data_IF_091441300218
#
_entry.id   IF_091441300218
#
_cell.length_a   1.000
_cell.length_b   1.000
_cell.length_c   1.000
_cell.angle_alpha   90.00
_cell.angle_beta   90.00
_cell.angle_gamma   90.00
#
_symmetry.space_group_name_H-M   'P 1'
#
loop_
_entity.id
_entity.type
_entity.pdbx_description
1 polymer ?
#
# COMPACT_ATOMS: atom_id res chain seq x y z
N UNK A 1 10.84 12.02 -2.98
CA UNK A 1 12.25 11.81 -3.72
C UNK A 1 13.35 11.21 -2.27
N UNK A 2 13.63 12.06 -1.75
CA UNK A 2 14.51 12.06 -1.08
C UNK A 2 14.69 10.72 -0.25
N UNK A 3 13.36 10.14 0.65
CA UNK A 3 13.31 8.89 1.16
C UNK A 3 12.93 7.93 0.38
N UNK A 4 12.33 7.72 -1.00
CA UNK A 4 12.51 6.85 -1.98
C UNK A 4 12.09 7.37 -3.50
N UNK A 5 13.80 7.11 -3.29
CA UNK A 5 14.38 7.29 -4.77
C UNK A 5 13.94 6.38 -5.45
N UNK A 6 13.61 6.90 -6.73
CA UNK A 6 13.39 5.96 -8.22
C UNK A 6 14.64 6.22 -8.76
N UNK A 7 14.79 5.06 -9.18
CA UNK A 7 16.02 4.51 -10.18
C UNK A 7 15.28 4.67 -11.69
N UNK A 8 15.67 4.56 -12.92
CA UNK A 8 15.66 4.28 -14.00
C UNK A 8 15.38 2.79 -14.26
N UNK A 9 14.24 2.00 -14.76
CA UNK A 9 14.57 0.78 -14.94
C UNK A 9 13.83 0.30 -16.18
N UNK A 10 14.05 -1.02 -16.87
CA UNK A 10 13.21 -1.65 -17.84
C UNK A 10 12.38 -2.51 -17.84
N UNK A 11 11.36 -2.08 -17.94
CA UNK A 11 10.06 -2.56 -17.90
C UNK A 11 9.20 -3.77 -18.95
N UNK A 12 9.77 -5.10 -18.64
CA UNK A 12 10.09 -6.38 -19.70
C UNK A 12 8.40 -6.38 -20.02
N UNK A 13 7.69 -6.56 -19.01
CA UNK A 13 5.92 -6.44 -19.49
C UNK A 13 5.69 -5.65 -20.53
N UNK A 14 6.04 -4.55 -20.12
CA UNK A 14 5.60 -3.10 -21.34
C UNK A 14 6.66 -3.25 -22.14
N UNK A 15 7.56 -3.48 -22.40
CA UNK A 15 8.95 -3.69 -23.05
C UNK A 15 8.95 -2.08 -23.22
N UNK A 16 9.16 -1.53 -22.39
CA UNK A 16 9.81 0.22 -22.10
C UNK A 16 10.55 0.52 -21.06
N UNK A 17 11.61 1.38 -21.32
CA UNK A 17 12.12 2.18 -20.35
C UNK A 17 11.23 3.16 -19.36
N UNK A 18 11.17 2.65 -17.98
CA UNK A 18 10.93 3.79 -16.83
C UNK A 18 11.65 4.71 -16.45
N UNK A 19 11.74 5.95 -16.66
CA UNK A 19 12.52 7.33 -16.05
C UNK A 19 11.66 8.29 -15.24
N UNK A 20 10.34 7.47 -14.49
CA UNK A 20 9.96 8.82 -13.36
C UNK A 20 8.23 8.71 -13.75
N UNK A 21 8.11 9.51 -13.03
CA UNK A 21 6.31 9.41 -12.52
C UNK A 21 6.12 11.05 -13.11
N UNK A 22 4.71 10.77 -14.10
CA UNK A 22 3.75 11.99 -14.65
C UNK A 22 2.88 12.20 -13.49
N UNK A 23 2.52 13.38 -12.80
CA UNK A 23 1.57 13.26 -11.68
C UNK A 23 0.05 14.17 -12.70
N UNK A 24 -0.77 14.09 -12.42
CA UNK A 24 -2.02 14.13 -13.08
C UNK A 24 -3.24 14.30 -12.37
N UNK A 25 -3.50 15.72 -11.79
CA UNK A 25 -4.36 15.98 -11.11
C UNK A 25 -5.53 16.90 -11.01
N UNK A 26 -6.76 16.74 -10.78
CA UNK A 26 -8.00 17.19 -11.13
C UNK A 26 -8.92 17.36 -10.17
N UNK A 27 -9.77 18.26 -9.78
CA UNK A 27 -11.04 18.38 -9.33
C UNK A 27 -12.49 17.40 -9.85
N UNK A 28 -13.04 16.61 -9.47
CA UNK A 28 -14.53 16.20 -9.95
C UNK A 28 -15.42 16.68 -10.35
N UNK A 29 -15.09 18.27 -9.76
CA UNK A 29 -16.05 18.41 -10.78
C UNK A 29 -15.75 19.65 -12.07
N UNK A 30 -14.24 19.30 -12.22
CA UNK A 30 -13.79 19.84 -13.76
C UNK A 30 -14.20 18.99 -14.81
N UNK A 31 -13.16 18.81 -16.13
CA UNK A 31 -13.17 18.08 -17.03
C UNK A 31 -12.03 17.55 -16.45
N UNK A 32 -12.02 15.93 -16.67
CA UNK A 32 -10.95 15.10 -16.41
C UNK A 32 -10.06 15.50 -17.71
N UNK A 33 -8.62 15.99 -17.29
CA UNK A 33 -7.22 15.64 -18.31
C UNK A 33 -7.00 14.58 -18.72
N UNK A 34 -6.02 14.38 -20.21
CA UNK A 34 -5.74 13.27 -21.02
C UNK A 34 -6.54 11.62 -20.85
N UNK A 35 -7.95 12.32 -21.30
CA UNK A 35 -8.86 11.26 -21.62
C UNK A 35 -8.15 9.41 -22.32
N UNK A 36 -7.35 10.33 -23.09
CA UNK A 36 -6.43 9.02 -23.75
C UNK A 36 -5.16 7.99 -23.35
N UNK A 37 -5.32 8.72 -22.10
CA UNK A 37 -4.09 8.02 -21.60
C UNK A 37 -4.11 7.83 -20.05
N UNK A 38 -5.27 8.01 -19.29
CA UNK A 38 -6.07 7.94 -17.89
C UNK A 38 -6.84 7.14 -18.33
N UNK A 39 -8.09 7.00 -19.55
CA UNK A 39 -8.78 6.50 -19.63
C UNK A 39 -10.20 6.94 -18.48
N UNK A 40 -11.15 5.95 -18.08
CA UNK A 40 -12.20 6.34 -17.39
C UNK A 40 -11.64 6.09 -15.39
N UNK A 41 -10.77 5.97 -15.41
CA UNK A 41 -10.24 5.83 -14.05
C UNK A 41 -9.98 7.21 -13.81
N UNK A 42 -10.67 7.15 -11.82
CA UNK A 42 -10.18 8.25 -11.32
C UNK A 42 -8.89 8.34 -10.49
N UNK A 43 -8.67 7.24 -9.74
CA UNK A 43 -7.06 7.11 -9.39
C UNK A 43 -6.51 6.31 -10.06
N UNK A 44 -5.01 6.00 -10.42
CA UNK A 44 -4.10 5.06 -10.42
C UNK A 44 -3.10 5.20 -10.94
N UNK A 45 -2.31 4.49 -11.35
CA UNK A 45 -0.96 4.60 -11.75
C UNK A 45 -1.49 3.73 -13.14
N UNK A 46 -1.39 4.37 -14.14
CA UNK A 46 -2.20 3.90 -15.50
C UNK A 46 -1.58 4.47 -16.49
N UNK A 47 -0.63 3.67 -17.41
CA UNK A 47 -0.20 3.85 -18.35
C UNK A 47 1.39 4.28 -18.37
N UNK A 48 1.66 5.18 -19.37
CA UNK A 48 3.13 5.80 -19.37
C UNK A 48 3.16 6.62 -20.50
N UNK A 49 3.87 7.71 -20.52
CA UNK A 49 4.06 9.20 -21.65
C UNK A 49 5.49 9.18 -21.50
N UNK A 50 5.86 9.46 -22.91
CA UNK A 50 7.33 9.69 -22.61
C UNK A 50 8.25 9.20 -21.67
N UNK A 51 8.27 7.71 -21.84
CA UNK A 51 9.06 6.95 -20.22
C UNK A 51 8.80 7.05 -19.28
N UNK A 52 7.96 7.98 -18.70
CA UNK A 52 7.16 8.23 -17.67
C UNK A 52 5.73 7.18 -17.11
N UNK A 53 5.80 6.27 -16.04
CA UNK A 53 4.43 6.55 -15.82
C UNK A 53 3.60 7.57 -15.53
N UNK A 54 2.45 7.21 -15.46
CA UNK A 54 1.20 7.97 -15.59
C UNK A 54 1.01 7.80 -14.16
N UNK A 55 0.21 8.63 -13.35
CA UNK A 55 0.04 8.77 -11.80
C UNK A 55 -1.42 9.40 -12.02
N UNK A 56 -2.33 9.15 -11.96
CA UNK A 56 -3.76 10.10 -11.85
C UNK A 56 -4.56 10.24 -10.30
N UNK A 57 -4.88 11.46 -10.19
CA UNK A 57 -5.58 11.55 -8.96
C UNK A 57 -6.41 12.51 -9.24
N UNK A 58 -7.66 11.80 -8.66
CA UNK A 58 -8.96 12.81 -9.23
C UNK A 58 -9.23 13.12 -7.71
N UNK A 59 -9.07 14.20 -6.85
CA UNK A 59 -9.82 14.58 -5.60
C UNK A 59 -11.10 15.28 -5.93
N UNK A 60 -12.06 15.51 -4.62
CA UNK A 60 -13.32 16.11 -4.28
C UNK A 60 -12.66 17.42 -4.51
N UNK A 61 -14.12 18.56 -3.84
CA UNK A 61 -13.81 19.66 -3.37
C UNK A 61 -13.83 19.75 -2.09
N UNK A 62 -14.75 18.58 -1.62
CA UNK A 62 -14.83 18.65 -0.09
C UNK A 62 -13.14 17.79 0.44
N UNK A 63 -12.34 17.34 -0.32
CA UNK A 63 -11.10 16.92 0.38
C UNK A 63 -9.87 18.11 0.74
N UNK A 64 -10.92 19.41 0.55
CA UNK A 64 -9.79 20.68 0.79
C UNK A 64 -10.35 21.20 1.79
N UNK A 65 -11.64 21.28 2.63
CA UNK A 65 -11.96 21.29 3.31
C UNK A 65 -10.89 21.38 4.75
N UNK A 66 -11.41 21.97 5.88
CA UNK A 66 -10.00 22.19 7.07
C UNK A 66 -10.33 20.98 7.54
N UNK A 67 -9.02 19.96 7.99
CA UNK A 67 -9.00 18.83 8.99
C UNK A 67 -9.40 17.97 7.84
N UNK A 68 -9.74 18.15 7.04
CA UNK A 68 -9.72 16.53 5.41
C UNK A 68 -7.98 16.59 5.01
N UNK A 69 -7.80 15.31 5.44
CA UNK A 69 -5.98 14.82 4.47
C UNK A 69 -6.11 13.94 3.68
N UNK A 70 -7.22 13.77 3.70
CA UNK A 70 -7.41 12.54 2.23
C UNK A 70 -6.67 13.41 0.77
N UNK A 71 -6.30 14.40 0.98
CA UNK A 71 -5.65 14.44 -0.34
C UNK A 71 -4.47 14.33 -0.55
N UNK A 72 -3.80 14.75 1.09
CA UNK A 72 -2.25 14.50 1.55
C UNK A 72 -2.20 12.82 1.19
N UNK A 73 -2.95 12.24 2.11
CA UNK A 73 -2.80 10.70 1.94
C UNK A 73 -3.07 9.82 0.82
N UNK A 74 -3.98 10.32 0.05
CA UNK A 74 -4.08 9.95 -1.72
C UNK A 74 -2.42 9.77 -2.39
N UNK A 75 -2.40 11.27 -2.26
CA UNK A 75 -0.96 11.33 -2.59
C UNK A 75 0.53 10.25 -2.48
N UNK A 76 0.06 10.26 -1.19
CA UNK A 76 1.12 9.53 -0.28
C UNK A 76 1.32 7.95 -0.81
N UNK A 77 0.14 7.64 -0.76
CA UNK A 77 -0.43 6.51 -1.06
C UNK A 77 0.10 5.64 -2.63
N UNK A 78 -0.68 6.38 -3.63
CA UNK A 78 -0.29 6.43 -5.23
C UNK A 78 1.20 6.71 -5.09
N UNK A 79 1.98 7.21 -4.78
CA UNK A 79 3.30 7.48 -5.12
C UNK A 79 4.10 6.13 -4.08
N UNK A 80 3.67 5.61 -3.29
CA UNK A 80 3.97 4.10 -2.85
C UNK A 80 3.77 3.34 -4.19
N UNK A 81 2.95 2.90 -4.77
CA UNK A 81 2.46 2.28 -5.66
C UNK A 81 3.76 2.19 -6.78
N UNK A 82 4.00 3.32 -7.24
CA UNK A 82 4.94 3.80 -8.35
C UNK A 82 6.60 3.80 -7.13
N UNK A 83 6.52 3.75 -6.50
CA UNK A 83 7.88 3.26 -5.41
C UNK A 83 7.72 1.35 -5.36
N UNK A 84 6.78 0.70 -5.30
CA UNK A 84 6.75 -0.49 -5.47
C UNK A 84 7.29 -0.71 -6.55
N UNK A 85 6.43 -0.65 -8.02
CA UNK A 85 6.44 -0.79 -9.21
C UNK A 85 8.11 -0.86 -9.68
N UNK A 86 8.69 0.36 -8.71
CA UNK A 86 10.04 0.66 -9.25
C UNK A 86 10.90 -0.82 -8.68
N UNK A 87 10.68 -0.78 -7.50
CA UNK A 87 11.26 -2.29 -6.76
C UNK A 87 11.18 -3.57 -8.11
N UNK A 88 9.96 -3.68 -8.20
CA UNK A 88 9.78 -4.80 -9.02
C UNK A 88 10.05 -4.97 -10.29
N UNK A 89 10.69 -3.81 -11.24
CA UNK A 89 11.18 -3.19 -12.46
C UNK A 89 9.44 -3.48 -13.01
N UNK A 90 8.26 -3.98 -13.09
CA UNK A 90 7.32 -3.72 -13.59
C UNK A 90 6.01 -3.98 -12.13
N UNK A 91 5.09 -4.48 -12.56
CA UNK A 91 3.94 -4.52 -11.60
C UNK A 91 3.35 -6.05 -11.96
N UNK A 92 3.03 -6.56 -11.03
CA UNK A 92 2.17 -8.01 -11.35
C UNK A 92 0.94 -7.82 -9.83
N UNK A 93 -0.07 -7.86 -9.94
CA UNK A 93 -0.69 -7.36 -8.49
C UNK A 93 -1.19 -8.69 -8.23
N UNK A 94 -1.56 -9.88 -8.98
CA UNK A 94 -2.27 -11.23 -9.13
C UNK A 94 -1.36 -12.02 -7.42
N UNK A 95 -2.56 -12.34 -7.06
CA UNK A 95 -1.70 -13.13 -5.74
C UNK A 95 -0.86 -12.43 -4.42
N UNK A 96 -0.98 -11.14 -4.49
CA UNK A 96 -0.45 -10.60 -3.33
C UNK A 96 -0.76 -8.76 -3.24
N UNK A 97 -2.08 -8.67 -3.82
CA UNK A 97 -3.42 -7.41 -3.62
C UNK A 97 -3.45 -6.94 -2.43
N UNK A 98 -3.20 -7.75 -1.31
CA UNK A 98 -3.55 -7.50 -0.07
C UNK A 98 -2.26 -6.70 0.58
N UNK A 99 -0.89 -7.18 0.22
CA UNK A 99 0.19 -6.46 0.67
C UNK A 99 0.60 -5.15 -0.18
N UNK A 100 0.33 -4.99 -1.41
CA UNK A 100 0.51 -4.18 -2.29
C UNK A 100 -0.45 -2.69 -1.55
N UNK A 101 -1.45 -2.59 -1.55
CA UNK A 101 -2.80 -2.16 -0.68
C UNK A 101 -2.24 -1.95 0.56
N UNK A 102 -1.97 -2.74 1.77
CA UNK A 102 -2.25 -2.65 2.44
C UNK A 102 -0.83 -1.78 2.95
N UNK A 103 0.31 -2.02 2.14
CA UNK A 103 1.68 -1.21 2.48
C UNK A 103 1.25 0.17 2.05
N UNK A 104 0.39 0.67 0.79
CA UNK A 104 0.77 1.84 0.32
C UNK A 104 -1.03 2.47 1.80
N UNK A 105 -1.54 1.70 2.15
CA UNK A 105 -2.67 2.60 2.85
C UNK A 105 -1.81 2.98 4.46
N UNK A 106 -0.69 1.53 4.92
CA UNK A 106 0.31 2.39 5.91
C UNK A 106 0.87 2.85 5.44
N UNK A 107 1.65 3.30 4.38
CA UNK A 107 2.70 4.05 3.77
C UNK A 107 1.76 5.90 4.03
N UNK A 108 0.26 5.96 3.77
CA UNK A 108 0.03 7.06 3.77
C UNK A 108 -0.43 7.40 5.04
N UNK A 109 -0.45 6.59 6.41
CA UNK A 109 -1.36 6.85 7.30
C UNK A 109 0.50 7.31 8.23
N UNK A 110 1.59 6.68 7.98
CA UNK A 110 2.40 7.53 8.58
C UNK A 110 3.00 8.62 7.45
N UNK A 111 2.59 9.08 6.72
CA UNK A 111 2.53 10.19 6.25
C UNK A 111 2.07 11.33 6.89
N UNK A 112 0.98 10.24 6.90
CA UNK A 112 -0.14 11.67 7.48
C UNK A 112 0.23 12.15 9.14
N UNK A 113 0.18 11.22 10.14
CA UNK A 113 1.36 11.08 11.45
C UNK A 113 1.97 12.11 11.10
N UNK A 114 3.30 12.05 10.31
CA UNK A 114 4.89 12.53 10.17
C UNK A 114 4.43 13.88 9.95
N UNK A 115 3.96 14.35 8.93
CA UNK A 115 3.76 15.75 7.78
C UNK A 115 2.48 16.74 7.83
N UNK A 116 1.35 15.65 8.39
CA UNK A 116 0.05 16.67 8.56
C UNK A 116 -0.31 16.75 9.73
N UNK A 117 0.56 15.80 10.99
CA UNK A 117 0.66 15.64 12.28
C UNK A 117 -0.86 15.39 12.84
N UNK A 118 -1.39 14.24 11.99
CA UNK A 118 -2.75 13.07 12.51
C UNK A 118 -2.57 12.18 13.10
N UNK A 119 -2.20 11.87 14.53
CA UNK A 119 -1.93 11.18 14.83
C UNK A 119 -2.80 9.54 14.95
N UNK A 120 -4.02 10.59 14.91
CA UNK A 120 -5.07 9.38 14.56
C UNK A 120 -5.41 8.63 13.31
N UNK A 121 -5.25 9.04 12.51
CA UNK A 121 -5.54 8.71 11.17
C UNK A 121 -5.60 7.43 11.04
N UNK A 122 -4.18 6.59 11.25
CA UNK A 122 -4.11 5.37 11.23
C UNK A 122 -5.46 4.38 12.46
N UNK A 123 -5.56 4.94 13.08
CA UNK A 123 -6.92 4.27 14.31
C UNK A 123 -8.11 4.55 13.24
N UNK A 124 -8.41 5.65 12.68
CA UNK A 124 -9.46 5.35 11.77
C UNK A 124 -9.63 4.38 11.07
N UNK A 125 -8.25 3.80 10.50
CA UNK A 125 -8.40 2.45 9.33
C UNK A 125 -8.69 1.34 10.31
N UNK A 126 -7.91 1.02 11.81
CA UNK A 126 -8.09 0.10 12.40
C UNK A 126 -9.02 0.04 13.35
N UNK A 127 -9.78 1.00 13.48
CA UNK A 127 -11.51 0.90 13.86
C UNK A 127 -12.32 0.26 13.02
N UNK A 128 -12.10 0.80 12.03
CA UNK A 128 -13.16 0.44 10.91
C UNK A 128 -13.36 -0.87 10.87
N UNK A 129 -12.08 -1.56 10.36
CA UNK A 129 -11.66 -2.97 10.37
C UNK A 129 -11.74 -3.54 11.51
N UNK A 130 -11.90 -3.11 12.76
CA UNK A 130 -12.24 -3.80 13.83
C UNK A 130 -13.25 -4.22 14.26
N UNK A 131 -14.29 -3.17 13.60
CA UNK A 131 -16.03 -3.37 13.66
C UNK A 131 -16.20 -4.12 12.51
N UNK A 132 -15.60 -4.88 11.64
CA UNK A 132 -16.18 -5.85 10.32
C UNK A 132 -15.12 -6.64 10.28
N UNK A 133 -14.41 -7.21 12.05
CA UNK A 133 -13.28 -8.01 12.13
C UNK A 133 -13.78 -10.13 11.87
N UNK A 134 -15.09 -10.16 12.04
CA UNK A 134 -15.86 -11.19 12.24
C UNK A 134 -15.59 -12.07 11.35
N UNK A 135 -16.08 -11.19 10.27
CA UNK A 135 -16.16 -11.17 8.88
C UNK A 135 -15.07 -11.41 7.85
N UNK A 136 -14.52 -10.22 8.19
CA UNK A 136 -13.40 -10.15 6.64
C UNK A 136 -12.03 -11.24 7.67
N UNK A 137 -11.76 -11.65 8.37
CA UNK A 137 -11.19 -12.89 9.09
C UNK A 137 -11.37 -14.29 8.06
N UNK A 138 -12.85 -14.68 8.19
CA UNK A 138 -12.78 -16.02 7.75
C UNK A 138 -13.27 -15.73 5.94
N UNK A 139 -12.70 -14.69 5.30
CA UNK A 139 -12.41 -14.55 3.65
C UNK A 139 -11.04 -13.98 3.53
N UNK A 140 -9.95 -14.06 4.01
CA UNK A 140 -8.35 -13.15 3.96
C UNK A 140 -8.16 -14.20 2.83
N UNK A 141 -8.30 -15.15 2.16
CA UNK A 141 -7.81 -15.43 0.88
C UNK A 141 -8.17 -14.59 -0.51
N UNK A 142 -9.71 -14.12 -0.02
CA UNK A 142 -10.16 -13.38 -0.88
C UNK A 142 -9.59 -11.97 -1.38
N UNK A 143 -8.40 -11.29 -0.27
CA UNK A 143 -7.71 -10.30 -0.64
C UNK A 143 -6.36 -10.67 -1.11
N UNK A 144 -6.19 -11.97 -1.55
CA UNK A 144 -5.20 -12.26 -2.26
C UNK A 144 -4.81 -11.60 -3.82
N UNK A 145 -6.40 -11.34 -4.57
CA UNK A 145 -5.88 -10.97 -5.95
C UNK A 145 -7.27 -9.53 -5.58
N UNK A 146 -7.16 -8.67 -6.94
CA UNK A 146 -7.83 -7.24 -7.23
C UNK A 146 -9.34 -8.04 -7.42
N UNK A 147 -10.17 -8.82 -7.92
CA UNK A 147 -11.16 -9.33 -8.00
C UNK A 147 -11.78 -9.85 -6.43
N UNK A 148 -10.72 -10.90 -6.11
CA UNK A 148 -11.33 -11.40 -4.62
C UNK A 148 -11.20 -9.66 -3.86
N UNK A 149 -10.82 -9.06 -3.86
CA UNK A 149 -10.74 -7.52 -2.76
C UNK A 149 -11.79 -7.12 -3.29
N UNK A 150 -11.67 -6.56 -4.26
CA UNK A 150 -13.05 -5.87 -5.16
C UNK A 150 -14.75 -6.34 -4.60
N UNK A 151 -14.61 -7.80 -4.67
CA UNK A 151 -15.83 -8.45 -4.18
C UNK A 151 -16.37 -8.22 -2.72
N UNK A 152 -14.99 -8.22 -1.75
CA UNK A 152 -15.08 -7.99 -0.40
C UNK A 152 -15.13 -6.32 -0.04
N UNK A 153 -14.59 -5.79 -0.50
CA UNK A 153 -13.95 -4.09 -0.14
C UNK A 153 -15.30 -3.18 0.78
N UNK A 154 -16.30 -3.28 0.11
CA UNK A 154 -17.49 -2.83 0.84
C UNK A 154 -17.79 -3.13 1.74
N UNK A 155 -17.53 -3.89 2.17
CA UNK A 155 -18.10 -4.71 3.31
C UNK A 155 -16.88 -4.91 4.57
N UNK A 156 -15.46 -5.18 4.39
CA UNK A 156 -14.69 -5.21 5.36
C UNK A 156 -14.05 -3.97 5.12
N UNK A 157 -13.65 -3.05 4.53
CA UNK A 157 -12.89 -1.59 5.00
C UNK A 157 -11.61 -2.05 4.86
N UNK A 158 -10.75 -1.33 5.20
CA UNK A 158 -9.02 -1.15 5.34
C UNK A 158 -8.48 -2.56 5.72
N UNK A 159 -9.22 -3.82 5.93
CA UNK A 159 -8.60 -4.61 6.16
C UNK A 159 -6.99 -4.97 6.05
N UNK A 160 -6.65 -4.60 4.46
CA UNK A 160 -5.55 -4.62 4.21
C UNK A 160 -4.12 -4.07 5.25
N UNK A 161 -4.51 -2.66 5.67
CA UNK A 161 -3.53 -1.76 6.12
C UNK A 161 -3.42 -3.05 7.76
N UNK A 162 -4.65 -3.27 8.36
CA UNK A 162 -4.73 -3.76 9.47
C UNK A 162 -3.69 -5.18 9.02
N UNK A 163 -3.52 -5.83 8.01
CA UNK A 163 -2.83 -6.99 7.60
C UNK A 163 -0.84 -6.69 7.74
N UNK A 164 -1.01 -5.60 7.03
CA UNK A 164 0.24 -5.22 7.09
C UNK A 164 1.06 -4.74 7.88
N UNK A 165 0.25 -4.20 9.38
CA UNK A 165 0.78 -3.99 10.30
C UNK A 165 0.56 -5.13 11.38
N UNK A 166 0.02 -5.70 11.47
CA UNK A 166 0.17 -7.54 11.98
C UNK A 166 1.50 -8.27 11.68
N UNK A 167 1.39 -7.90 10.62
CA UNK A 167 3.01 -8.51 9.38
C UNK A 167 4.15 -8.03 10.30
N UNK A 168 3.79 -6.56 10.43
CA UNK A 168 4.97 -5.48 11.45
C UNK A 168 5.36 -5.97 12.15
N UNK A 169 4.39 -6.50 13.38
CA UNK A 169 3.98 -7.33 14.68
C UNK A 169 4.85 -8.32 14.46
N UNK A 170 4.56 -9.08 14.35
CA UNK A 170 5.46 -10.98 14.25
C UNK A 170 6.49 -11.11 13.27
N UNK A 171 7.07 -9.96 12.73
CA UNK A 171 8.60 -9.14 12.35
C UNK A 171 9.18 -9.44 13.70
N UNK A 172 8.68 -8.43 14.60
CA UNK A 172 8.79 -7.51 15.80
C UNK A 172 9.10 -8.75 16.75
N UNK A 173 7.50 -10.02 16.83
CA UNK A 173 8.17 -10.70 18.22
C UNK A 173 9.15 -12.03 17.01
N UNK A 174 9.82 -11.68 16.16
CA UNK A 174 10.90 -12.79 15.52
C UNK A 174 12.24 -12.07 16.10
N UNK A 175 12.25 -11.07 16.62
CA UNK A 175 13.33 -10.04 17.44
C UNK A 175 13.82 -9.21 16.19
N UNK A 176 12.82 -8.51 15.02
CA UNK A 176 13.31 -7.64 14.76
C UNK A 176 13.07 -6.31 14.73
N UNK A 177 14.12 -5.09 14.94
CA UNK A 177 13.60 -4.14 15.18
C UNK A 177 12.33 -3.07 14.57
N UNK A 178 11.23 -2.03 14.73
CA UNK A 178 10.22 -1.69 13.73
C UNK A 178 10.55 -1.13 12.88
N UNK A 179 11.71 -0.75 12.79
CA UNK A 179 12.39 -0.14 11.55
C UNK A 179 12.76 -0.92 10.74
N UNK A 180 13.55 -2.31 10.77
CA UNK A 180 13.66 -3.33 10.10
C UNK A 180 12.65 -4.14 9.64
N UNK A 181 11.58 -4.29 10.45
CA UNK A 181 10.23 -4.58 10.07
C UNK A 181 9.71 -4.10 8.70
N UNK A 182 9.83 -3.16 8.89
CA UNK A 182 9.07 -2.13 8.22
C UNK A 182 10.06 -1.94 6.71
N UNK A 183 11.35 -2.25 6.74
CA UNK A 183 12.60 -2.44 5.88
C UNK A 183 12.07 -3.38 5.08
N UNK A 184 12.07 -4.62 6.22
CA UNK A 184 12.02 -5.94 5.29
C UNK A 184 10.47 -5.83 4.44
N UNK A 185 9.58 -5.07 4.76
CA UNK A 185 7.54 -5.39 4.04
C UNK A 185 8.16 -4.21 2.98
N UNK A 186 8.39 -3.11 2.97
CA UNK A 186 8.70 -2.38 2.23
C UNK A 186 9.09 -1.90 0.62
N UNK A 187 10.54 -2.64 1.47
CA UNK A 187 12.14 -2.86 0.46
C UNK A 187 11.94 -4.45 -0.05
N UNK A 188 12.46 -5.62 0.95
CA UNK A 188 12.95 -6.09 1.16
C UNK A 188 11.98 -7.35 0.65
N UNK A 189 11.26 -7.33 0.32
CA UNK A 189 10.31 -8.38 0.28
C UNK A 189 10.32 -8.35 -1.61
N UNK A 190 10.02 -7.29 -2.32
CA UNK A 190 9.62 -6.48 -3.53
C UNK A 190 11.08 -6.88 -4.30
N UNK A 191 12.60 -6.44 -3.69
CA UNK A 191 13.49 -6.90 -4.24
C UNK A 191 13.80 -8.28 -4.66
N UNK A 192 13.02 -10.06 -4.11
CA UNK A 192 12.47 -11.12 -4.49
C UNK A 192 12.00 -11.24 -5.69
N UNK A 193 11.88 -10.07 -6.28
CA UNK A 193 10.86 -10.38 -7.41
C UNK A 193 9.46 -11.21 -6.88
N UNK A 194 8.83 -11.03 -6.66
CA UNK A 194 7.36 -11.83 -6.03
C UNK A 194 6.11 -12.13 -7.34
N UNK A 195 5.70 -12.82 -7.52
CA UNK A 195 4.89 -12.92 -9.23
C UNK A 195 3.66 -13.74 -8.53
N UNK A 196 3.08 -13.97 -9.27
CA UNK A 196 1.58 -15.05 -9.21
C UNK A 196 2.48 -16.36 -9.12
N UNK A 197 3.03 -16.71 -9.66
CA UNK A 197 3.35 -18.06 -9.41
C UNK A 197 4.17 -18.87 -8.16
N UNK A 198 5.32 -17.87 -7.34
CA UNK A 198 6.03 -17.87 -6.35
C UNK A 198 5.96 -16.98 -4.88
N UNK A 199 5.31 -15.99 -5.08
CA UNK A 199 4.82 -14.94 -4.07
C UNK A 199 4.65 -15.99 -2.88
N UNK A 200 4.03 -16.75 -2.44
CA UNK A 200 3.73 -17.77 -1.62
C UNK A 200 4.61 -18.12 -0.79
N UNK A 201 6.00 -18.47 -1.36
CA UNK A 201 7.18 -18.91 -1.56
C UNK A 201 7.86 -18.07 -0.80
N UNK A 202 8.33 -17.17 -1.37
CA UNK A 202 8.77 -15.51 -1.43
C UNK A 202 8.36 -14.82 0.32
N UNK A 203 7.47 -14.82 -0.13
CA UNK A 203 6.59 -14.59 1.70
C UNK A 203 6.90 -15.47 2.61
N UNK A 204 7.56 -16.67 2.58
CA UNK A 204 7.84 -17.24 3.37
C UNK A 204 9.22 -17.14 4.16
N UNK A 205 9.61 -17.26 2.72
CA UNK A 205 11.31 -17.11 2.86
C UNK A 205 12.01 -15.71 3.30
N UNK A 206 10.96 -14.51 2.73
CA UNK A 206 11.46 -13.17 3.47
C UNK A 206 10.78 -13.15 5.37
N UNK A 207 9.57 -13.33 5.33
CA UNK A 207 9.13 -13.25 6.30
C UNK A 207 9.14 -14.20 7.65
N UNK A 208 9.64 -15.64 7.43
CA UNK A 208 9.77 -16.58 8.57
C UNK A 208 8.45 -17.55 8.89
N UNK A 209 7.52 -16.95 7.72
CA UNK A 209 6.21 -17.54 8.45
C UNK A 209 5.41 -18.13 7.13
N UNK A 210 4.96 -19.14 6.60
CA UNK A 210 3.65 -19.42 5.75
C UNK A 210 2.69 -18.42 5.57
N UNK A 211 2.25 -18.22 4.44
CA UNK A 211 1.20 -17.23 4.82
C UNK A 211 -0.64 -17.79 5.23
N UNK A 212 -0.59 -19.22 5.18
CA UNK A 212 -1.74 -20.40 6.27
C UNK A 212 -1.37 -19.32 7.68
N UNK A 213 -0.21 -19.60 8.12
CA UNK A 213 -0.02 -19.72 9.76
C UNK A 213 0.01 -17.68 10.06
N UNK A 214 0.44 -17.12 8.84
CA UNK A 214 0.49 -15.66 8.83
C UNK A 214 -1.88 -15.36 9.48
N UNK A 215 -1.96 -16.35 8.37
CA UNK A 215 -3.68 -15.82 8.49
C UNK A 215 -4.20 -16.35 9.82
N UNK A 216 -3.95 -16.88 9.81
CA UNK A 216 -4.36 -17.66 12.03
C UNK A 216 -3.43 -16.80 12.68
N UNK A 217 -2.32 -16.28 12.29
CA UNK A 217 -1.97 -15.20 13.61
C UNK A 217 -2.67 -14.32 13.47
N UNK A 218 -3.31 -13.49 12.52
CA UNK A 218 -4.68 -12.49 12.22
C UNK A 218 -5.34 -12.43 13.50
N UNK A 219 -6.04 -13.48 14.10
CA UNK A 219 -6.81 -13.46 15.37
C UNK A 219 -5.77 -12.58 16.55
N UNK A 220 -4.84 -12.81 16.47
CA UNK A 220 -3.83 -12.62 17.98
C UNK A 220 -4.29 -10.97 17.88
N UNK A 221 -4.08 -10.65 17.14
CA UNK A 221 -4.41 -8.80 17.17
C UNK A 221 -5.72 -8.36 17.03
N UNK A 222 -6.89 -9.11 16.78
CA UNK A 222 -8.18 -8.44 16.63
C UNK A 222 -8.38 -7.30 17.86
N UNK A 223 -7.78 -7.99 19.31
CA UNK A 223 -8.58 -7.76 20.53
C UNK A 223 -7.72 -6.31 20.87
N UNK A 224 -6.92 -5.95 20.24
CA UNK A 224 -6.06 -4.89 20.81
C UNK A 224 -5.80 -4.19 19.88
N UNK A 225 -6.40 -3.68 18.65
CA UNK A 225 -5.77 -3.17 17.31
C UNK A 225 -5.16 -1.91 17.61
N UNK A 226 -4.67 -1.33 18.55
CA UNK A 226 -3.88 0.35 18.79
C UNK A 226 -2.95 -0.20 19.01
N UNK A 227 -2.68 -1.66 19.53
CA UNK A 227 -0.79 -2.22 18.94
C UNK A 227 -0.14 -2.48 18.53
N UNK A 228 -1.35 -2.22 17.52
CA UNK A 228 -0.73 -2.22 15.69
C UNK A 228 -0.20 -0.97 15.16
N UNK A 229 -0.25 0.18 15.96
CA UNK A 229 -0.07 1.73 15.71
C UNK A 229 1.69 1.89 15.91
N UNK A 230 2.09 2.25 14.41
CA UNK A 230 3.64 1.95 14.76
C UNK A 230 4.09 3.50 15.37
N UNK A 231 5.09 3.37 16.37
CA UNK A 231 5.95 4.14 16.77
C UNK A 231 6.73 4.99 16.00
N UNK A 232 7.00 4.26 15.11
CA UNK A 232 8.59 4.73 13.95
C UNK A 232 7.94 6.02 13.12
N UNK A 233 8.33 6.65 12.66
CA UNK A 233 7.99 7.34 11.47
C UNK A 233 8.78 7.09 10.07
N UNK A 234 8.14 8.09 9.32
CA UNK A 234 8.68 6.94 7.82
C UNK A 234 10.31 7.57 7.59
N UNK A 235 10.49 9.26 8.19
CA UNK A 235 12.17 9.44 8.38
C UNK A 235 12.87 8.35 9.08
N UNK A 236 12.41 7.82 9.59
CA UNK A 236 13.15 6.69 10.12
C UNK A 236 13.62 5.33 9.70
N UNK A 237 12.57 5.12 8.87
CA UNK A 237 12.55 4.31 8.39
C UNK A 237 13.54 4.33 6.86
N UNK A 238 13.08 5.06 6.33
CA UNK A 238 13.65 5.75 4.87
C UNK A 238 15.05 6.34 4.82
N UNK A 239 15.12 7.45 5.88
CA UNK A 239 16.42 7.92 6.44
C UNK A 239 17.38 7.79 7.15
N UNK A 240 18.47 7.67 6.91
CA UNK A 240 19.87 6.78 8.30
C UNK A 240 19.95 8.12 8.81
#
# INVERSE_FOLDING_TARGET
EEMMPLEPYFDESRNLQINGVSIYSWLSSGSKPYLSIIGDTDQCICGEVDDKLVMSLQLQEGDFNEGNNFKYALLAHEFFHVYQMNLLKGFDDDGIFWLIEGQAATMESLYVKEFVNDSNYIMNFLNKTYLSFDEGIQNVESYESYNGFNSVIGQYGDITIFMNLSLAKILQEQGNSEKESFKIIFEDYWKTDPNESNWKIKFNEVFGISISNFYQRLNDFQTNPENLVPEISLSDIFLN
#
